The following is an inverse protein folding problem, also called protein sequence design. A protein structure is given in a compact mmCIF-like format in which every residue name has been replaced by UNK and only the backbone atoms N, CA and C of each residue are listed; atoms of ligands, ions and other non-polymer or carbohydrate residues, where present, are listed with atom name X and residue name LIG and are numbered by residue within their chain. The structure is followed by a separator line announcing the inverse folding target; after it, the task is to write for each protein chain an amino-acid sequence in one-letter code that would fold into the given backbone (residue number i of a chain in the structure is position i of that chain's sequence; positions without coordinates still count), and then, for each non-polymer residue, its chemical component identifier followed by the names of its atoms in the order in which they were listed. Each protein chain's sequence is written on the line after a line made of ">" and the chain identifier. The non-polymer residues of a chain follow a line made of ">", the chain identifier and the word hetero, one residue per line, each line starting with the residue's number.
data_IF_416702696528
#
_entry.id   IF_416702696528
#
_cell.length_a   1.000
_cell.length_b   1.000
_cell.length_c   1.000
_cell.angle_alpha   90.00
_cell.angle_beta   90.00
_cell.angle_gamma   90.00
#
_symmetry.space_group_name_H-M   'P 1'
#
loop_
_entity.id
_entity.type
_entity.pdbx_description
1 polymer ?
#
# COMPACT_ATOMS: atom_id res chain seq x y z
N UNK A 1 0.78 -14.49 19.89
CA UNK A 1 0.23 -14.36 18.84
C UNK A 1 1.19 -14.59 18.11
N UNK A 2 0.30 -15.79 16.94
CA UNK A 2 1.06 -16.33 15.86
C UNK A 2 1.56 -14.93 14.76
N UNK A 3 2.62 -15.52 14.38
CA UNK A 3 3.46 -15.05 13.02
C UNK A 3 2.86 -14.14 11.96
N UNK A 4 2.87 -12.79 11.72
CA UNK A 4 2.29 -12.38 10.25
C UNK A 4 2.48 -13.25 9.10
N UNK A 5 1.46 -13.97 8.75
CA UNK A 5 1.87 -14.75 7.24
C UNK A 5 1.98 -13.85 6.35
N UNK A 6 2.95 -14.48 5.82
CA UNK A 6 3.47 -13.56 4.67
C UNK A 6 3.55 -14.57 3.56
N UNK A 7 2.34 -15.00 3.13
CA UNK A 7 1.89 -16.16 2.16
C UNK A 7 1.47 -15.21 1.48
N UNK A 8 2.06 -14.95 0.05
CA UNK A 8 2.15 -14.66 -1.54
C UNK A 8 1.23 -15.54 -1.85
N UNK A 9 0.07 -15.35 -2.86
CA UNK A 9 -0.71 -16.52 -2.91
C UNK A 9 -1.01 -17.59 -2.70
N UNK A 10 -0.82 -18.11 -1.30
CA UNK A 10 -1.04 -19.35 -0.70
C UNK A 10 0.55 -19.69 -0.32
N UNK A 11 1.24 -19.43 -1.09
CA UNK A 11 2.92 -19.88 -0.87
C UNK A 11 3.12 -19.34 0.68
N UNK A 12 3.88 -19.86 1.70
CA UNK A 12 4.16 -18.92 2.73
C UNK A 12 6.03 -18.86 1.93
N UNK A 13 6.39 -16.81 2.24
CA UNK A 13 7.67 -17.14 1.44
C UNK A 13 8.48 -16.90 2.84
N UNK A 14 9.46 -17.28 2.93
CA UNK A 14 10.43 -16.98 4.06
C UNK A 14 10.16 -15.39 3.77
N UNK A 15 10.90 -14.54 5.47
CA UNK A 15 11.54 -13.55 5.57
C UNK A 15 12.76 -13.29 4.55
N UNK A 16 14.10 -14.28 4.69
CA UNK A 16 14.92 -14.27 3.75
C UNK A 16 14.88 -13.68 1.96
N UNK A 17 13.83 -13.81 1.56
CA UNK A 17 13.15 -13.88 -0.06
C UNK A 17 12.70 -12.04 0.00
N UNK A 18 12.56 -11.95 1.22
CA UNK A 18 11.84 -10.26 0.75
C UNK A 18 13.14 -9.33 1.12
N UNK A 19 14.02 -9.14 0.67
CA UNK A 19 14.97 -8.15 1.51
C UNK A 19 14.63 -6.61 1.01
N UNK A 20 13.32 -5.92 1.42
CA UNK A 20 12.24 -4.82 1.02
C UNK A 20 13.38 -3.68 1.83
N UNK A 21 13.75 -2.63 0.62
CA UNK A 21 14.67 -1.53 1.59
C UNK A 21 13.32 -0.48 1.24
N UNK A 22 13.31 0.74 2.02
CA UNK A 22 12.89 1.93 1.52
C UNK A 22 13.31 2.50 0.26
N UNK A 23 12.91 2.75 -1.06
CA UNK A 23 13.52 3.71 -1.98
C UNK A 23 13.68 5.06 -1.61
N UNK A 24 14.97 5.35 -1.67
CA UNK A 24 15.04 6.80 -1.83
C UNK A 24 14.36 7.29 -2.84
N UNK A 25 14.44 8.90 -2.79
CA UNK A 25 13.32 10.07 -3.55
C UNK A 25 13.48 10.20 -4.95
N UNK A 26 15.00 9.84 -5.41
CA UNK A 26 15.39 10.10 -6.68
C UNK A 26 15.01 8.46 -7.74
N UNK A 27 14.99 7.15 -6.78
CA UNK A 27 14.52 6.04 -7.59
C UNK A 27 13.07 5.71 -7.47
N UNK A 28 11.92 6.81 -6.58
CA UNK A 28 10.66 6.70 -6.32
C UNK A 28 10.12 7.65 -7.40
N UNK A 29 10.99 8.82 -8.34
CA UNK A 29 10.89 9.45 -9.01
C UNK A 29 11.05 8.51 -10.68
N UNK A 30 11.79 8.02 -10.30
CA UNK A 30 12.21 7.30 -11.59
C UNK A 30 10.96 5.70 -11.80
N UNK A 31 10.94 5.37 -10.90
CA UNK A 31 9.95 4.16 -11.35
C UNK A 31 8.47 4.40 -11.27
N UNK A 32 8.19 5.77 -10.45
CA UNK A 32 6.81 6.03 -10.60
C UNK A 32 6.68 7.07 -11.10
N UNK A 33 7.48 8.45 -11.79
CA UNK A 33 7.10 9.06 -12.20
C UNK A 33 6.33 10.16 -11.51
N UNK A 34 6.15 10.18 -9.96
CA UNK A 34 5.89 10.43 -8.98
C UNK A 34 6.97 11.21 -8.06
N UNK A 35 6.68 12.30 -7.94
CA UNK A 35 7.44 12.98 -6.50
C UNK A 35 6.81 13.08 -5.00
N UNK A 36 7.48 13.33 -3.98
CA UNK A 36 6.87 12.98 -2.38
C UNK A 36 5.55 13.39 -2.39
N UNK A 37 4.82 13.09 -1.75
CA UNK A 37 3.52 13.09 -1.12
C UNK A 37 2.15 13.30 -1.75
N UNK A 38 2.97 13.05 -3.11
CA UNK A 38 1.78 12.66 -4.67
C UNK A 38 2.18 11.60 -5.18
N UNK A 39 2.93 10.58 -4.46
CA UNK A 39 2.95 9.31 -5.03
C UNK A 39 1.65 8.25 -5.25
N UNK A 40 1.25 8.13 -6.86
CA UNK A 40 0.26 7.44 -7.36
C UNK A 40 0.47 5.56 -7.37
N UNK A 41 -0.40 4.77 -7.19
CA UNK A 41 0.21 3.36 -7.69
C UNK A 41 -0.16 3.11 -8.83
N UNK A 42 -1.60 4.17 -9.63
CA UNK A 42 -2.09 4.07 -10.78
C UNK A 42 -1.34 5.54 -12.01
N UNK A 43 -0.63 5.06 -13.08
CA UNK A 43 0.05 5.81 -14.24
C UNK A 43 1.64 5.87 -13.64
N UNK A 44 1.94 5.07 -13.07
CA UNK A 44 3.58 5.07 -13.12
C UNK A 44 3.94 4.66 -14.08
N UNK A 45 5.45 5.27 -14.27
CA UNK A 45 6.13 4.94 -15.88
C UNK A 45 6.72 3.34 -15.44
N UNK A 46 6.32 2.80 -14.63
CA UNK A 46 6.67 1.48 -14.39
C UNK A 46 5.78 0.58 -13.85
N UNK A 47 5.40 -0.34 -14.28
CA UNK A 47 4.15 -1.61 -13.37
C UNK A 47 5.18 -2.16 -12.41
N UNK A 48 4.73 -2.06 -11.15
CA UNK A 48 4.96 -1.91 -9.93
C UNK A 48 4.32 -3.01 -9.38
N UNK A 49 5.05 -4.60 -9.21
CA UNK A 49 3.77 -5.27 -8.41
C UNK A 49 3.43 -4.50 -6.46
N UNK A 50 1.75 -4.66 -6.62
CA UNK A 50 1.59 -4.06 -5.31
C UNK A 50 1.01 -4.96 -4.17
N UNK A 51 1.25 -4.82 -3.28
CA UNK A 51 0.74 -5.57 -1.78
C UNK A 51 -0.26 -5.24 -1.26
N UNK A 52 -1.21 -5.80 -0.91
CA UNK A 52 -2.32 -4.94 -0.22
C UNK A 52 -2.60 -5.47 1.03
N UNK A 53 -2.84 -5.02 1.83
CA UNK A 53 -3.10 -5.07 3.51
C UNK A 53 -4.10 -5.81 3.75
N UNK A 54 -4.17 -7.17 4.04
CA UNK A 54 -5.86 -7.55 4.20
C UNK A 54 -6.60 -6.84 5.23
N UNK A 55 -6.11 -5.79 5.85
CA UNK A 55 -7.19 -5.15 6.53
C UNK A 55 -7.99 -4.49 6.03
N UNK A 56 -7.39 -3.38 4.82
CA UNK A 56 -8.21 -2.66 4.19
C UNK A 56 -9.08 -3.84 3.21
N UNK A 57 -9.32 -5.17 3.38
CA UNK A 57 -10.44 -5.94 2.83
C UNK A 57 -11.33 -5.50 3.65
N UNK A 58 -11.17 -5.17 4.96
CA UNK A 58 -12.40 -4.81 5.95
C UNK A 58 -13.37 -3.44 5.90
N UNK A 59 -12.88 -2.78 5.05
CA UNK A 59 -13.37 -1.18 5.23
C UNK A 59 -15.12 -1.20 4.65
N UNK A 60 -15.86 -0.30 5.78
CA UNK A 60 -16.92 0.21 5.09
C UNK A 60 -17.45 1.71 5.31
N UNK A 61 -17.52 2.41 4.12
CA UNK A 61 -17.70 2.01 2.83
C UNK A 61 -16.57 0.97 2.36
N UNK A 62 -16.63 0.27 1.39
CA UNK A 62 -15.38 -0.11 0.67
C UNK A 62 -14.86 0.13 -0.42
N UNK A 63 -14.07 1.50 0.32
CA UNK A 63 -13.69 2.57 -0.68
C UNK A 63 -12.37 2.49 -0.39
N UNK A 64 -11.68 2.73 -1.19
CA UNK A 64 -9.65 3.10 -1.17
C UNK A 64 -9.37 4.70 -1.57
N UNK A 65 -8.56 5.17 -0.44
CA UNK A 65 -8.01 6.56 -0.96
C UNK A 65 -6.72 6.05 -1.15
N UNK A 66 -5.97 6.85 -2.49
CA UNK A 66 -4.88 6.79 -2.74
C UNK A 66 -4.39 8.35 -3.44
N UNK A 67 -2.90 8.48 -3.34
CA UNK A 67 -2.60 9.33 -3.72
C UNK A 67 -2.46 9.25 -5.44
N UNK A 68 -3.13 10.23 -6.25
CA UNK A 68 -3.47 10.96 -7.53
C UNK A 68 -2.45 11.44 -8.49
N UNK A 69 -1.13 11.67 -8.04
CA UNK A 69 -0.02 11.87 -8.76
C UNK A 69 0.34 13.67 -8.30
N UNK A 70 -0.12 14.03 -7.30
CA UNK A 70 0.11 15.02 -6.78
C UNK A 70 0.09 15.26 -5.25
N UNK A 71 0.24 16.52 -4.80
CA UNK A 71 0.05 16.28 -3.21
C UNK A 71 -1.34 16.62 -2.74
N UNK A 72 -1.89 17.19 -3.52
CA UNK A 72 -3.34 17.74 -3.64
C UNK A 72 -4.25 17.07 -4.12
N UNK A 73 -3.67 15.66 -4.28
CA UNK A 73 -5.23 14.72 -5.07
C UNK A 73 -4.91 13.58 -5.16
N UNK A 74 -6.13 13.04 -4.35
CA UNK A 74 -6.75 11.52 -3.95
C UNK A 74 -7.65 10.70 -5.29
N UNK A 75 -7.26 9.72 -5.37
CA UNK A 75 -8.22 8.80 -6.18
C UNK A 75 -9.60 8.25 -4.70
N UNK A 76 -10.75 8.25 -5.31
CA UNK A 76 -11.04 7.26 -4.40
C UNK A 76 -11.46 6.44 -5.57
N UNK A 77 -11.42 5.27 -5.00
CA UNK A 77 -12.02 4.12 -6.16
C UNK A 77 -12.65 2.63 -4.77
N UNK A 78 -13.80 2.09 -5.70
CA UNK A 78 -13.69 1.24 -5.06
C UNK A 78 -12.55 0.08 -4.89
N UNK A 79 -12.80 -0.67 -3.62
CA UNK A 79 -11.48 -1.25 -3.32
C UNK A 79 -11.47 -3.02 -4.39
N UNK A 80 -12.53 -3.53 -4.40
CA UNK A 80 -12.84 -4.68 -5.29
C UNK A 80 -12.10 -4.44 -6.60
N UNK A 81 -12.60 -3.30 -7.30
CA UNK A 81 -12.31 -2.87 -8.77
C UNK A 81 -10.54 -2.82 -8.56
N UNK A 82 -9.97 -2.05 -7.85
CA UNK A 82 -8.57 -1.99 -7.56
C UNK A 82 -8.18 -2.99 -7.83
N UNK A 83 -8.28 -3.62 -6.68
CA UNK A 83 -7.65 -5.17 -6.71
C UNK A 83 -7.62 -6.40 -8.08
N UNK A 84 -8.63 -6.08 -8.33
CA UNK A 84 -8.65 -7.12 -9.06
C UNK A 84 -7.72 -6.14 -10.88
N UNK A 85 -8.48 -4.70 -11.10
CA UNK A 85 -7.19 -4.04 -11.84
C UNK A 85 -5.78 -4.35 -11.66
N UNK A 86 -5.31 -3.78 -10.42
CA UNK A 86 -4.41 -3.91 -10.11
C UNK A 86 -3.55 -6.02 -9.67
N UNK A 87 -4.06 -6.26 -10.26
CA UNK A 87 -3.79 -7.90 -9.87
C UNK A 87 -3.02 -7.64 -8.12
N UNK A 88 -3.64 -7.10 -7.08
CA UNK A 88 -3.01 -7.22 -6.14
C UNK A 88 -2.46 -8.57 -5.21
N UNK A 89 -1.14 -8.62 -4.44
CA UNK A 89 -0.78 -9.48 -4.02
C UNK A 89 -1.57 -9.21 -2.19
N UNK A 90 -2.75 -9.97 -1.77
CA UNK A 90 -3.40 -9.40 -0.39
C UNK A 90 -2.72 -10.11 0.44
N UNK A 91 -1.89 -9.66 1.49
CA UNK A 91 -1.34 -10.38 2.68
C UNK A 91 -1.34 -9.76 4.25
N UNK A 92 -1.24 -10.30 5.43
CA UNK A 92 -1.41 -9.17 6.51
C UNK A 92 -0.05 -9.07 6.71
N UNK A 93 -0.04 -7.54 6.62
CA UNK A 93 1.36 -6.50 6.76
C UNK A 93 1.32 -5.83 8.04
N UNK A 94 0.14 -5.59 8.45
CA UNK A 94 -0.16 -4.48 9.71
C UNK A 94 -0.13 -5.28 10.70
N UNK A 95 0.78 -4.68 11.83
CA UNK A 95 0.46 -5.12 13.01
C UNK A 95 -0.69 -3.59 13.87
N UNK A 96 -1.55 -4.31 14.75
CA UNK A 96 -2.17 -3.32 15.22
C UNK A 96 -1.50 -2.31 15.80
N UNK A 97 -1.93 -1.31 16.00
CA UNK A 97 -1.20 -0.47 17.01
C UNK A 97 -1.29 -0.51 18.01
N UNK A 98 -0.22 -0.22 19.62
CA UNK A 98 -0.53 -0.77 21.14
C UNK A 98 -1.86 0.59 20.86
N UNK A 99 -2.80 0.06 21.87
CA UNK A 99 -3.85 1.00 22.53
C UNK A 99 -3.66 2.71 23.06
N UNK A 100 -3.30 3.51 22.45
CA UNK A 100 -2.43 4.57 22.88
C UNK A 100 -2.10 6.07 21.86
N UNK A 101 -1.90 4.96 21.04
CA UNK A 101 -1.52 6.15 19.41
C UNK A 101 -2.39 6.05 18.29
N UNK A 102 -3.28 6.82 18.74
CA UNK A 102 -3.76 7.80 17.36
C UNK A 102 -2.93 8.92 17.19
N UNK A 103 -2.62 8.40 15.85
CA UNK A 103 -2.00 10.04 15.16
C UNK A 103 -3.16 11.08 15.28
N UNK A 104 -2.42 12.04 16.52
CA UNK A 104 -3.59 13.69 16.37
C UNK A 104 -2.93 13.82 14.81
N UNK A 105 -4.29 14.30 14.11
CA UNK A 105 -4.20 14.58 13.01
C UNK A 105 -3.34 16.34 12.83
N UNK A 106 -1.95 16.61 12.18
CA UNK A 106 -1.74 17.70 12.21
C UNK A 106 -2.77 19.00 12.37
N UNK A 107 -2.52 19.67 13.05
CA UNK A 107 -3.66 20.52 13.49
C UNK A 107 -4.07 21.29 12.22
N UNK A 108 -5.38 21.54 12.17
CA UNK A 108 -6.28 21.81 10.79
C UNK A 108 -6.34 23.41 10.80
#
# INVERSE_FOLDING_TARGET
>A
MPDVDRSLGGIKVAKMHFNYRLADASTILELTGFGNNGVSPIGMTRELPAVLCAAIMRLSPIVLWLGAGHADFEHALPMPDFVDTMQCLVANTSAPNSEGELATPPDA
#
